data_IF_471640251472
#
_entry.id   IF_471640251472
#
_cell.length_a   1.000
_cell.length_b   1.000
_cell.length_c   1.000
_cell.angle_alpha   90.00
_cell.angle_beta   90.00
_cell.angle_gamma   90.00
#
_symmetry.space_group_name_H-M   'P 1'
#
loop_
_entity.id
_entity.type
_entity.pdbx_description
1 polymer ?
#
# COMPACT_ATOMS: atom_id res chain seq x y z
N UNK A 1 -16.96 -69.95 46.58
CA UNK A 1 -16.86 -68.82 46.22
C UNK A 1 -16.04 -67.79 44.99
N UNK A 2 -16.17 -67.99 43.87
CA UNK A 2 -15.91 -67.62 42.87
C UNK A 2 -16.63 -66.59 41.94
N UNK A 3 -16.49 -65.36 41.68
CA UNK A 3 -17.26 -64.89 40.88
C UNK A 3 -17.18 -63.16 40.97
N UNK A 4 -15.94 -62.57 41.56
CA UNK A 4 -15.72 -61.67 41.30
C UNK A 4 -15.36 -60.99 40.03
N UNK A 5 -13.88 -61.89 39.89
CA UNK A 5 -12.97 -61.71 38.42
C UNK A 5 -13.53 -61.43 37.03
N UNK A 6 -14.74 -62.83 37.04
CA UNK A 6 -15.21 -62.57 35.17
C UNK A 6 -15.93 -61.22 34.96
N UNK A 7 -16.14 -60.65 36.11
CA UNK A 7 -17.50 -59.26 35.84
C UNK A 7 -16.41 -57.57 35.12
N UNK A 8 -15.21 -57.86 36.40
CA UNK A 8 -14.40 -56.50 36.40
C UNK A 8 -13.57 -57.45 35.06
N UNK A 9 -13.17 -58.49 34.24
CA UNK A 9 -13.05 -58.50 32.73
C UNK A 9 -13.77 -57.90 31.49
N UNK A 10 -14.91 -58.06 31.87
CA UNK A 10 -16.06 -57.55 30.88
C UNK A 10 -16.07 -56.11 31.04
N UNK A 11 -15.75 -55.76 32.17
CA UNK A 11 -15.78 -54.13 32.21
C UNK A 11 -14.87 -53.43 31.87
N UNK A 12 -13.39 -53.76 31.81
CA UNK A 12 -12.25 -53.01 31.46
C UNK A 12 -12.42 -53.21 30.24
N UNK A 13 -13.20 -54.30 29.20
CA UNK A 13 -12.77 -54.64 27.84
C UNK A 13 -14.12 -53.75 27.15
N UNK A 14 -14.78 -53.44 28.03
CA UNK A 14 -16.44 -51.97 27.36
C UNK A 14 -15.50 -50.95 27.27
N UNK A 15 -14.88 -50.78 28.44
CA UNK A 15 -14.22 -48.89 28.24
C UNK A 15 -13.34 -49.11 27.74
N UNK A 16 -12.00 -50.30 27.54
CA UNK A 16 -11.43 -49.91 26.48
C UNK A 16 -12.15 -49.80 24.65
N UNK A 17 -12.69 -50.51 24.34
CA UNK A 17 -14.11 -50.11 23.03
C UNK A 17 -14.32 -48.62 23.21
N UNK A 18 -15.26 -48.39 24.41
CA UNK A 18 -15.58 -46.67 24.67
C UNK A 18 -14.59 -45.85 24.27
N UNK A 19 -13.96 -46.00 25.11
CA UNK A 19 -12.31 -45.22 24.76
C UNK A 19 -11.54 -44.89 23.10
N UNK A 20 -11.79 -46.41 22.59
CA UNK A 20 -11.16 -45.97 21.35
C UNK A 20 -12.00 -45.57 20.44
N UNK A 21 -13.36 -45.70 20.57
CA UNK A 21 -14.71 -45.62 19.83
C UNK A 21 -14.29 -43.36 19.96
N UNK A 22 -14.76 -43.18 21.03
CA UNK A 22 -14.01 -41.91 21.53
C UNK A 22 -13.24 -41.26 20.91
N UNK A 23 -11.89 -41.87 21.07
CA UNK A 23 -10.98 -41.29 20.14
C UNK A 23 -10.32 -41.32 18.54
N UNK A 24 -11.31 -42.62 18.35
CA UNK A 24 -12.03 -42.61 16.63
C UNK A 24 -12.78 -41.07 16.15
N UNK A 25 -13.60 -40.76 17.03
CA UNK A 25 -15.10 -39.90 16.93
C UNK A 25 -14.33 -38.59 16.87
N UNK A 26 -13.25 -38.20 18.25
CA UNK A 26 -12.68 -36.99 18.37
C UNK A 26 -11.57 -36.85 16.90
N UNK A 27 -10.55 -37.51 16.76
CA UNK A 27 -9.67 -37.61 15.58
C UNK A 27 -10.73 -37.41 13.93
N UNK A 28 -11.88 -38.03 13.63
CA UNK A 28 -12.32 -37.57 12.71
C UNK A 28 -13.17 -36.44 12.53
N UNK A 29 -13.28 -35.86 14.14
CA UNK A 29 -14.03 -34.42 14.25
C UNK A 29 -12.97 -33.31 14.18
N UNK A 30 -11.55 -33.95 14.50
CA UNK A 30 -10.67 -32.85 14.29
C UNK A 30 -10.16 -32.88 12.76
N UNK A 31 -9.93 -33.94 12.31
CA UNK A 31 -9.85 -34.63 10.56
C UNK A 31 -10.85 -33.37 9.68
N UNK A 32 -12.49 -33.33 9.74
CA UNK A 32 -12.90 -32.52 9.42
C UNK A 32 -12.65 -31.10 9.41
N UNK A 33 -12.33 -30.57 10.65
CA UNK A 33 -12.47 -29.32 11.05
C UNK A 33 -11.56 -28.47 10.31
N UNK A 34 -10.11 -29.65 10.78
CA UNK A 34 -9.02 -29.08 9.73
C UNK A 34 -9.36 -29.26 8.35
N UNK A 35 -9.74 -29.73 7.31
CA UNK A 35 -9.86 -29.43 6.15
C UNK A 35 -10.88 -28.76 6.01
N UNK A 36 -12.23 -28.20 7.02
CA UNK A 36 -12.80 -27.19 6.37
C UNK A 36 -12.34 -25.68 6.50
N UNK A 37 -10.88 -25.59 8.11
CA UNK A 37 -10.16 -24.51 7.88
C UNK A 37 -9.09 -24.52 6.46
N UNK A 38 -8.53 -25.37 6.17
CA UNK A 38 -7.40 -25.41 4.83
C UNK A 38 -8.42 -25.02 3.55
N UNK A 39 -9.54 -25.90 3.37
CA UNK A 39 -10.58 -25.20 2.55
C UNK A 39 -11.12 -23.72 2.24
N UNK A 40 -11.39 -22.87 3.27
CA UNK A 40 -11.76 -21.64 3.71
C UNK A 40 -10.07 -21.02 3.24
N UNK A 41 -9.34 -21.33 4.17
CA UNK A 41 -7.95 -20.70 3.42
C UNK A 41 -7.50 -20.62 2.01
N UNK A 42 -7.47 -21.66 1.48
CA UNK A 42 -7.06 -21.98 0.13
C UNK A 42 -8.30 -21.07 -0.76
N UNK A 43 -9.74 -20.61 -0.52
CA UNK A 43 -10.59 -20.10 -0.80
C UNK A 43 -10.67 -18.54 -0.35
N UNK A 44 -9.50 -18.06 0.54
CA UNK A 44 -9.12 -16.68 1.04
C UNK A 44 -8.21 -16.53 -0.30
N UNK A 45 -6.87 -17.38 -0.04
CA UNK A 45 -5.81 -17.37 -0.48
C UNK A 45 -6.38 -17.02 -2.23
N UNK A 46 -7.01 -17.41 -2.64
CA UNK A 46 -7.94 -17.44 -4.01
C UNK A 46 -8.11 -16.54 -4.48
N UNK A 47 -9.02 -15.97 -3.47
CA UNK A 47 -9.65 -14.46 -3.43
C UNK A 47 -8.79 -13.36 -3.65
N UNK A 48 -7.81 -13.21 -2.50
CA UNK A 48 -6.66 -12.72 -2.24
C UNK A 48 -5.90 -12.07 -3.15
N UNK A 49 -5.58 -12.93 -4.37
CA UNK A 49 -4.60 -13.26 -5.21
C UNK A 49 -5.58 -12.61 -6.35
N UNK A 50 -6.68 -13.02 -6.87
CA UNK A 50 -7.33 -12.58 -7.58
C UNK A 50 -7.64 -11.33 -7.25
N UNK A 51 -7.76 -10.54 -6.14
CA UNK A 51 -7.71 -8.84 -5.90
C UNK A 51 -7.01 -8.51 -6.00
N UNK A 52 -5.97 -8.67 -6.21
CA UNK A 52 -4.33 -8.26 -6.56
C UNK A 52 -4.43 -8.29 -7.83
N UNK A 53 -4.95 -9.45 -8.48
CA UNK A 53 -4.53 -9.56 -9.92
C UNK A 53 -5.10 -8.13 -10.30
N UNK A 54 -6.72 -8.10 -10.43
CA UNK A 54 -7.64 -6.90 -10.50
C UNK A 54 -6.87 -5.39 -10.44
N UNK A 55 -6.21 -5.24 -9.18
CA UNK A 55 -5.60 -4.13 -8.97
C UNK A 55 -4.16 -3.73 -9.35
N UNK A 56 -3.35 -4.91 -10.07
CA UNK A 56 -2.67 -4.51 -10.89
C UNK A 56 -2.71 -4.53 -12.38
N UNK A 57 -3.83 -5.37 -13.00
CA UNK A 57 -4.92 -4.79 -13.89
C UNK A 57 -5.07 -3.42 -14.26
N UNK A 58 -5.50 -3.29 -13.43
CA UNK A 58 -6.27 -1.47 -13.40
C UNK A 58 -5.15 -0.55 -13.14
N UNK A 59 -4.25 -0.97 -12.59
CA UNK A 59 -2.68 -0.08 -12.41
C UNK A 59 -1.96 -0.28 -13.59
N UNK A 60 -2.15 -1.31 -14.52
CA UNK A 60 -1.59 -1.43 -16.09
C UNK A 60 -2.30 -0.06 -16.47
N UNK A 61 -3.53 -0.14 -16.63
CA UNK A 61 -4.18 0.79 -17.34
C UNK A 61 -3.75 2.11 -17.15
N UNK A 62 -3.28 2.50 -15.90
CA UNK A 62 -2.61 3.95 -15.60
C UNK A 62 -1.45 4.00 -16.53
N UNK A 63 -0.82 3.19 -16.19
CA UNK A 63 1.33 2.50 -16.69
C UNK A 63 0.77 3.13 -18.41
N UNK A 64 0.01 2.46 -18.64
CA UNK A 64 -0.20 2.31 -20.34
C UNK A 64 -0.37 3.79 -20.85
N UNK A 65 -1.43 4.71 -19.88
CA UNK A 65 -1.72 5.95 -20.13
C UNK A 65 -0.26 6.76 -19.81
N UNK A 66 0.38 6.88 -18.93
CA UNK A 66 1.86 7.55 -18.90
C UNK A 66 2.48 6.88 -19.91
N UNK A 67 2.59 6.15 -20.30
CA UNK A 67 3.77 5.67 -21.49
C UNK A 67 3.38 6.39 -22.80
N UNK A 68 1.58 6.58 -23.00
CA UNK A 68 1.37 7.50 -23.84
C UNK A 68 1.00 8.64 -23.85
N UNK A 69 1.38 9.18 -22.72
CA UNK A 69 2.00 10.41 -22.55
C UNK A 69 3.49 11.13 -22.48
N UNK A 70 4.45 9.66 -22.50
CA UNK A 70 5.50 9.59 -22.52
C UNK A 70 6.02 9.96 -24.37
N UNK A 71 5.42 8.80 -24.81
CA UNK A 71 5.82 8.57 -26.47
C UNK A 71 3.78 8.59 -27.00
N UNK A 72 3.67 9.76 -27.45
CA UNK A 72 2.44 10.37 -27.81
C UNK A 72 2.08 9.34 -29.36
N UNK A 73 3.31 9.63 -29.91
CA UNK A 73 2.85 8.40 -31.34
C UNK A 73 2.14 6.93 -31.47
N UNK A 74 2.65 6.54 -30.16
CA UNK A 74 1.87 5.08 -29.74
C UNK A 74 1.04 5.15 -28.97
N UNK A 75 0.07 6.29 -28.81
CA UNK A 75 -1.45 6.50 -28.46
C UNK A 75 -2.56 6.47 -29.29
N UNK A 76 -3.15 6.12 -29.16
CA UNK A 76 -4.90 5.88 -29.71
C UNK A 76 -5.04 7.36 -30.26
N UNK A 77 -4.70 8.25 -29.48
CA UNK A 77 -4.74 9.84 -29.71
C UNK A 77 -3.50 10.66 -30.03
N UNK A 78 -2.98 10.56 -30.93
CA UNK A 78 -1.53 11.01 -30.68
C UNK A 78 -1.53 12.52 -30.71
N UNK A 79 -2.51 13.25 -31.08
CA UNK A 79 -2.60 15.21 -30.92
C UNK A 79 -3.52 14.80 -29.28
N UNK A 80 -4.16 14.01 -28.88
CA UNK A 80 -4.32 14.21 -27.83
C UNK A 80 -3.37 14.20 -26.47
N UNK A 81 -2.86 13.08 -26.99
CA UNK A 81 -1.69 12.78 -25.88
C UNK A 81 -0.13 13.63 -25.60
N UNK A 82 0.07 14.11 -26.85
CA UNK A 82 0.91 15.06 -27.01
C UNK A 82 1.03 16.24 -26.71
N UNK A 83 -0.03 17.08 -26.15
CA UNK A 83 -1.00 18.33 -25.41
C UNK A 83 -1.16 18.09 -24.12
N UNK A 84 -1.20 16.49 -23.60
CA UNK A 84 -1.72 16.22 -22.43
C UNK A 84 -0.73 16.98 -21.00
N UNK A 85 0.64 16.85 -21.51
CA UNK A 85 1.75 17.91 -20.37
C UNK A 85 1.78 19.25 -20.19
N UNK A 86 1.12 19.81 -21.38
CA UNK A 86 0.91 21.42 -21.79
C UNK A 86 -0.56 21.80 -21.28
N UNK A 87 -1.57 21.02 -21.77
CA UNK A 87 -2.62 21.15 -21.52
C UNK A 87 -3.83 20.42 -20.77
N UNK A 88 -4.44 21.21 -19.61
CA UNK A 88 -4.61 20.16 -18.44
C UNK A 88 -6.37 20.04 -18.87
N UNK A 89 -6.62 18.39 -18.53
CA UNK A 89 -7.89 17.96 -18.48
C UNK A 89 -9.09 19.00 -17.95
N UNK A 90 -10.29 19.21 -18.60
CA UNK A 90 -11.31 19.81 -17.68
C UNK A 90 -12.41 19.98 -18.51
N UNK A 91 -12.77 18.66 -18.82
CA UNK A 91 -13.99 18.04 -18.77
C UNK A 91 -14.18 17.23 -17.39
N UNK A 92 -15.58 16.87 -17.20
CA UNK A 92 -16.11 16.42 -15.74
C UNK A 92 -16.06 14.48 -16.56
N UNK A 93 -15.90 13.78 -15.32
CA UNK A 93 -16.18 12.26 -15.00
C UNK A 93 -17.36 11.26 -16.12
N UNK A 94 -18.23 12.46 -16.25
CA UNK A 94 -19.22 12.27 -17.31
C UNK A 94 -19.44 11.78 -18.66
N UNK A 95 -18.20 12.37 -18.73
CA UNK A 95 -18.11 13.89 -20.10
C UNK A 95 -16.31 13.80 -20.62
N UNK A 96 -15.75 12.51 -20.25
CA UNK A 96 -14.59 12.88 -20.01
C UNK A 96 -13.79 13.17 -21.65
N UNK A 97 -12.63 13.97 -21.22
CA UNK A 97 -11.84 14.65 -22.26
C UNK A 97 -10.71 13.33 -23.43
N UNK A 98 -11.37 12.31 -22.74
CA UNK A 98 -10.26 11.32 -23.52
C UNK A 98 -11.49 10.17 -22.71
N UNK A 99 -11.37 9.13 -23.94
CA UNK A 99 -11.96 7.69 -23.17
C UNK A 99 -11.83 7.00 -24.27
N UNK A 100 -10.54 6.04 -23.53
CA UNK A 100 -10.85 4.55 -24.63
C UNK A 100 -11.92 4.01 -24.71
N UNK A 101 -11.85 3.34 -27.04
CA UNK A 101 -12.91 2.86 -27.26
C UNK A 101 -13.04 1.57 -26.70
N UNK A 102 -14.18 0.95 -26.27
CA UNK A 102 -14.46 -0.23 -26.19
C UNK A 102 -14.15 -1.46 -27.04
N UNK A 103 -14.00 -1.43 -28.32
CA UNK A 103 -13.67 -1.67 -29.40
C UNK A 103 -12.22 -2.21 -29.16
N UNK A 104 -11.22 -0.88 -29.20
CA UNK A 104 -9.70 -1.07 -28.67
C UNK A 104 -9.39 -1.74 -27.45
N UNK A 105 -10.27 -1.52 -26.24
CA UNK A 105 -10.00 -2.28 -25.04
C UNK A 105 -10.30 -3.74 -25.27
N UNK A 106 -11.09 -4.17 -25.87
CA UNK A 106 -11.52 -5.56 -26.10
C UNK A 106 -10.73 -6.12 -27.62
N UNK A 107 -9.22 -5.45 -27.97
CA UNK A 107 -9.11 -5.96 -29.18
C UNK A 107 -7.66 -6.95 -28.44
N UNK A 108 -7.96 -8.23 -28.34
CA UNK A 108 -6.98 -9.30 -27.91
C UNK A 108 -5.76 -9.49 -28.65
N UNK A 109 -5.30 -9.19 -30.01
CA UNK A 109 -4.78 -9.34 -31.18
C UNK A 109 -3.53 -8.31 -30.86
N UNK A 110 -3.78 -7.04 -30.91
CA UNK A 110 -2.92 -6.02 -30.93
C UNK A 110 -3.24 -4.71 -30.41
N UNK A 111 -4.56 -4.82 -29.19
CA UNK A 111 -5.12 -4.28 -28.58
C UNK A 111 -3.64 -3.50 -27.48
N UNK A 112 -3.78 -2.18 -26.96
CA UNK A 112 -3.07 -2.20 -25.71
C UNK A 112 -2.62 -3.03 -24.45
N UNK A 113 -3.82 -3.63 -24.24
CA UNK A 113 -3.86 -4.82 -22.82
C UNK A 113 -3.42 -5.98 -23.90
N UNK A 114 -3.23 -6.13 -25.02
CA UNK A 114 -3.43 -7.88 -25.69
C UNK A 114 -2.05 -8.69 -24.50
N UNK A 115 -1.15 -8.41 -23.64
CA UNK A 115 -0.15 -8.76 -22.92
C UNK A 115 -1.16 -9.13 -21.38
N UNK A 116 -2.30 -8.92 -21.16
CA UNK A 116 -2.69 -8.90 -20.16
C UNK A 116 -4.05 -10.01 -19.91
N UNK A 117 -4.36 -10.21 -21.34
CA UNK A 117 -5.66 -11.31 -21.28
C UNK A 117 -5.77 -12.06 -20.37
N UNK A 118 -4.52 -12.90 -19.90
CA UNK A 118 -4.38 -13.95 -19.19
C UNK A 118 -5.27 -13.61 -18.15
N UNK A 119 -4.75 -12.74 -17.34
CA UNK A 119 -5.23 -12.09 -15.88
C UNK A 119 -6.18 -11.68 -15.99
N UNK A 120 -6.80 -10.75 -16.25
CA UNK A 120 -8.15 -10.41 -16.80
C UNK A 120 -7.84 -9.45 -18.23
N UNK A 121 -8.85 -8.20 -17.83
CA UNK A 121 -9.12 -7.51 -19.01
C UNK A 121 -9.51 -5.87 -18.40
N UNK A 122 -9.25 -4.81 -18.72
CA UNK A 122 -9.05 -3.50 -18.70
C UNK A 122 -10.69 -3.50 -19.61
N UNK A 123 -11.42 -2.46 -18.68
CA UNK A 123 -13.22 -2.43 -19.23
C UNK A 123 -13.21 -0.65 -19.39
N UNK A 124 -12.27 -0.16 -19.03
CA UNK A 124 -12.73 1.17 -18.74
C UNK A 124 -11.42 1.88 -18.38
N UNK A 125 -11.38 3.06 -19.43
CA UNK A 125 -9.87 3.80 -19.28
C UNK A 125 -10.81 5.18 -19.60
N UNK A 126 -10.09 6.24 -18.85
CA UNK A 126 -10.65 7.63 -19.45
C UNK A 126 -9.51 8.63 -18.56
N UNK A 127 -9.54 9.72 -19.32
CA UNK A 127 -8.73 10.92 -18.46
C UNK A 127 -9.99 11.82 -19.05
N UNK A 128 -9.95 12.56 -17.53
CA UNK A 128 -10.55 14.10 -17.10
C UNK A 128 -10.16 14.83 -16.08
N UNK A 129 -11.24 16.19 -15.83
CA UNK A 129 -10.47 17.01 -14.75
C UNK A 129 -9.86 16.61 -13.85
N UNK A 130 -8.83 16.93 -12.93
CA UNK A 130 -8.00 16.38 -11.84
C UNK A 130 -8.95 17.57 -10.65
N UNK A 131 -9.44 16.48 -9.49
CA UNK A 131 -9.57 17.23 -8.45
C UNK A 131 -8.70 17.96 -7.94
N UNK A 132 -7.11 17.72 -7.67
CA UNK A 132 -6.35 18.71 -7.22
C UNK A 132 -6.19 20.13 -8.39
N UNK A 133 -5.93 21.28 -7.69
CA UNK A 133 -5.58 22.39 -8.28
C UNK A 133 -4.44 22.52 -9.08
N UNK A 134 -3.42 21.89 -8.83
CA UNK A 134 -2.65 21.69 -9.65
C UNK A 134 -2.57 20.48 -10.49
N UNK A 135 -3.38 19.60 -10.61
CA UNK A 135 -3.58 18.47 -11.19
C UNK A 135 -3.62 18.71 -12.80
N UNK A 136 -3.44 18.02 -13.84
CA UNK A 136 -2.88 18.15 -15.30
C UNK A 136 -3.90 17.31 -15.72
N UNK A 137 -4.49 15.99 -14.97
CA UNK A 137 -5.23 15.20 -15.59
C UNK A 137 -5.65 14.12 -14.59
N UNK A 138 -6.85 13.32 -14.06
CA UNK A 138 -7.04 12.69 -13.69
C UNK A 138 -7.09 11.52 -14.73
N UNK A 139 -6.81 10.23 -14.15
CA UNK A 139 -6.85 8.62 -14.88
C UNK A 139 -7.70 8.01 -14.65
N UNK A 140 -8.55 7.34 -14.76
CA UNK A 140 -9.17 6.22 -14.43
C UNK A 140 -9.09 5.34 -15.11
N UNK A 141 -8.83 3.92 -14.15
CA UNK A 141 -8.72 2.71 -15.14
C UNK A 141 -9.69 1.32 -14.08
N UNK A 142 -10.51 0.87 -14.68
CA UNK A 142 -11.60 0.18 -14.15
C UNK A 142 -10.66 -1.21 -15.29
N UNK A 143 -10.71 -1.97 -14.17
CA UNK A 143 -10.47 -4.00 -15.11
C UNK A 143 -11.22 -4.49 -13.92
N UNK A 144 -11.33 -5.65 -14.65
CA UNK A 144 -12.32 -6.96 -14.06
C UNK A 144 -10.86 -8.01 -14.59
N UNK A 145 -10.93 -8.99 -12.93
CA UNK A 145 -9.89 -10.21 -12.98
C UNK A 145 -11.32 -11.82 -13.13
N UNK A 146 -11.06 -12.55 -13.50
CA UNK A 146 -11.33 -14.19 -13.09
C UNK A 146 -12.91 -13.55 -13.06
N UNK A 147 -13.36 -14.60 -12.11
CA UNK A 147 -14.85 -14.26 -11.43
C UNK A 147 -15.66 -13.13 -11.26
N UNK A 148 -15.57 -11.61 -11.98
CA UNK A 148 -16.23 -10.75 -12.14
C UNK A 148 -15.86 -9.49 -10.91
N UNK A 149 -14.53 -9.68 -10.11
CA UNK A 149 -14.29 -9.20 -9.47
C UNK A 149 -13.78 -7.52 -10.56
N UNK A 150 -14.41 -6.25 -10.15
CA UNK A 150 -14.37 -5.12 -10.60
C UNK A 150 -13.02 -4.04 -9.95
N UNK A 151 -11.91 -3.65 -10.08
CA UNK A 151 -11.18 -2.76 -9.19
C UNK A 151 -11.21 -1.70 -10.43
N UNK A 152 -11.50 -0.26 -9.49
CA UNK A 152 -11.19 0.61 -10.21
C UNK A 152 -10.02 1.48 -9.65
N UNK A 153 -9.11 2.21 -10.20
CA UNK A 153 -8.05 2.65 -9.85
C UNK A 153 -8.05 4.25 -10.38
N UNK A 154 -7.74 5.59 -9.55
CA UNK A 154 -7.70 6.58 -10.02
C UNK A 154 -6.54 7.05 -9.80
N UNK A 155 -5.44 8.28 -10.72
CA UNK A 155 -5.09 8.69 -10.55
C UNK A 155 -4.68 9.95 -11.05
N UNK A 156 -4.30 10.81 -9.94
CA UNK A 156 -3.98 12.02 -10.88
C UNK A 156 -2.58 12.79 -11.17
N UNK A 157 -2.36 12.77 -12.92
CA UNK A 157 -1.05 13.60 -13.31
C UNK A 157 -0.67 14.79 -12.73
N UNK A 158 0.60 15.03 -12.34
CA UNK A 158 0.74 16.42 -12.20
C UNK A 158 2.01 16.94 -12.78
N UNK A 159 2.43 17.85 -12.54
CA UNK A 159 3.88 18.75 -13.11
C UNK A 159 5.01 18.65 -12.02
N UNK A 160 4.50 18.65 -11.09
CA UNK A 160 5.26 18.69 -9.73
C UNK A 160 4.84 17.63 -8.31
N UNK A 161 4.19 16.40 -8.51
CA UNK A 161 3.42 16.00 -7.40
C UNK A 161 3.95 15.56 -5.90
N UNK A 162 5.18 15.95 -6.41
CA UNK A 162 6.17 15.76 -5.02
C UNK A 162 6.59 17.15 -4.47
N UNK A 163 6.25 17.73 -3.99
CA UNK A 163 6.96 18.91 -3.19
C UNK A 163 8.32 18.67 -2.84
N UNK A 164 9.36 19.37 -3.30
CA UNK A 164 10.55 19.38 -2.78
C UNK A 164 11.03 18.62 -1.30
N UNK A 165 11.83 17.33 -1.41
CA UNK A 165 12.52 16.18 -0.22
C UNK A 165 12.87 16.95 -0.07
N UNK A 166 12.28 17.47 1.32
CA UNK A 166 12.97 18.65 3.19
C UNK A 166 13.22 16.92 3.75
N UNK A 167 12.52 15.96 4.02
CA UNK A 167 12.73 15.08 5.38
C UNK A 167 12.76 14.07 4.51
N UNK A 168 13.13 13.09 5.32
CA UNK A 168 13.46 11.64 4.91
C UNK A 168 12.61 10.63 4.78
N UNK A 169 11.23 10.96 5.55
CA UNK A 169 9.81 10.30 5.22
C UNK A 169 9.13 12.03 5.47
N UNK A 170 7.92 11.56 4.21
CA UNK A 170 7.25 12.98 4.37
C UNK A 170 6.07 12.23 3.82
N UNK A 171 4.71 12.79 4.30
CA UNK A 171 3.44 12.67 4.17
C UNK A 171 2.66 13.67 3.81
N UNK A 172 1.29 13.75 3.24
CA UNK A 172 0.56 14.60 2.88
C UNK A 172 -1.06 14.06 2.99
N UNK A 173 -1.45 14.81 3.69
CA UNK A 173 -3.09 14.44 3.77
C UNK A 173 -3.75 13.76 5.55
N UNK A 174 -4.88 13.39 5.52
CA UNK A 174 -4.90 12.43 6.46
C UNK A 174 -4.50 11.06 6.74
N UNK A 175 -3.71 10.47 7.03
CA UNK A 175 -3.88 9.26 6.90
C UNK A 175 -4.05 8.99 8.12
N UNK A 176 -5.56 7.79 7.77
CA UNK A 176 -6.39 6.90 8.55
C UNK A 176 -5.01 5.75 8.77
N UNK A 177 -3.98 6.01 8.19
CA UNK A 177 -2.75 4.63 8.19
C UNK A 177 -1.92 4.75 9.32
N UNK A 178 -1.67 3.64 10.04
CA UNK A 178 -0.68 3.96 10.94
C UNK A 178 0.48 3.97 10.41
N UNK A 179 1.99 5.08 10.79
CA UNK A 179 2.77 4.66 9.89
C UNK A 179 3.94 4.08 11.06
N UNK A 180 4.50 2.94 10.77
CA UNK A 180 5.41 2.21 11.79
C UNK A 180 6.83 3.43 11.12
N UNK A 181 7.86 4.07 12.69
CA UNK A 181 8.81 5.12 12.26
C UNK A 181 9.52 3.96 12.77
N UNK A 182 10.42 3.41 12.52
CA UNK A 182 11.72 2.30 12.65
C UNK A 182 13.00 3.10 12.23
N UNK A 183 13.71 4.17 12.33
CA UNK A 183 14.95 4.30 11.61
C UNK A 183 15.86 5.95 12.06
N UNK A 184 16.53 6.21 11.62
CA UNK A 184 17.54 7.48 11.56
C UNK A 184 17.45 8.30 10.33
N UNK A 185 16.95 8.28 9.50
CA UNK A 185 17.05 8.66 8.15
C UNK A 185 16.75 10.22 8.04
N UNK A 186 16.96 11.04 8.90
CA UNK A 186 16.32 12.90 8.86
C UNK A 186 15.47 13.22 9.52
N UNK A 187 15.16 14.25 9.42
CA UNK A 187 13.73 15.19 9.72
C UNK A 187 12.47 13.69 8.99
N UNK A 188 11.27 13.28 9.69
CA UNK A 188 9.94 13.25 9.60
C UNK A 188 8.86 14.48 9.30
N UNK A 189 8.18 14.31 8.25
CA UNK A 189 7.41 15.90 7.87
C UNK A 189 6.09 14.73 7.71
N UNK A 190 5.28 15.87 8.20
CA UNK A 190 3.65 15.32 8.05
C UNK A 190 2.77 16.01 7.49
N UNK A 191 2.13 16.81 6.60
CA UNK A 191 1.23 17.89 6.47
C UNK A 191 0.07 17.31 6.22
N UNK A 192 -1.15 17.67 7.36
CA UNK A 192 -1.88 16.75 8.05
C UNK A 192 -2.30 16.00 9.13
N UNK A 193 -3.21 15.16 9.68
CA UNK A 193 -3.21 14.34 11.04
C UNK A 193 -2.55 13.44 10.72
N UNK A 194 -1.50 12.63 11.28
CA UNK A 194 -1.23 11.57 11.27
C UNK A 194 -1.26 10.31 12.19
N UNK A 195 -1.32 9.25 12.58
CA UNK A 195 -1.60 7.91 13.51
C UNK A 195 -0.10 7.10 13.38
N UNK A 196 0.80 7.31 14.77
CA UNK A 196 2.07 6.28 14.27
C UNK A 196 1.57 5.31 14.80
N UNK A 197 2.32 4.24 14.22
CA UNK A 197 2.10 2.29 14.90
C UNK A 197 3.01 2.41 15.53
N UNK A 198 2.73 1.46 16.16
CA UNK A 198 3.51 0.75 17.14
C UNK A 198 3.30 1.08 18.40
N UNK A 199 4.71 0.24 18.83
CA UNK A 199 4.97 0.84 20.49
C UNK A 199 5.87 2.18 20.94
N UNK A 200 5.53 3.31 21.65
CA UNK A 200 6.23 4.16 22.06
C UNK A 200 8.12 3.93 22.35
N UNK A 201 8.06 2.46 22.74
CA UNK A 201 9.34 2.43 22.62
C UNK A 201 10.32 2.54 21.35
N UNK A 202 9.76 2.20 20.75
CA UNK A 202 10.04 1.86 18.74
C UNK A 202 10.44 3.13 18.07
N UNK A 203 9.71 4.15 18.72
CA UNK A 203 9.67 5.83 18.14
C UNK A 203 11.01 6.54 18.47
N UNK A 204 12.19 6.64 17.96
CA UNK A 204 13.30 7.01 18.57
C UNK A 204 13.19 8.68 19.82
N UNK A 205 14.16 8.44 20.35
CA UNK A 205 14.39 9.78 21.08
C UNK A 205 15.32 10.43 20.83
N UNK A 206 15.54 11.83 20.60
CA UNK A 206 16.33 12.61 20.44
C UNK A 206 17.53 12.39 21.63
N UNK A 207 19.12 12.47 21.34
CA UNK A 207 19.95 12.30 21.78
C UNK A 207 20.77 12.75 20.92
N UNK A 208 21.64 14.06 21.61
CA UNK A 208 22.21 15.31 20.52
C UNK A 208 23.66 14.44 21.24
N UNK A 209 24.03 14.02 22.16
CA UNK A 209 25.39 13.41 22.78
C UNK A 209 25.82 12.24 22.06
N UNK A 210 25.23 11.90 21.11
CA UNK A 210 25.15 10.53 20.37
C UNK A 210 25.92 10.40 18.64
N UNK A 211 27.03 9.53 18.83
CA UNK A 211 28.03 9.74 17.55
C UNK A 211 26.90 9.65 16.06
N UNK A 212 26.94 10.33 15.57
CA UNK A 212 26.55 10.19 13.72
C UNK A 212 27.02 8.67 13.32
N UNK A 213 27.40 7.99 13.76
CA UNK A 213 28.02 6.45 13.51
C UNK A 213 26.38 5.51 13.75
N UNK A 214 26.02 4.16 13.01
CA UNK A 214 24.98 3.69 13.19
C UNK A 214 24.79 3.03 14.11
N UNK A 215 24.33 2.99 15.41
CA UNK A 215 23.65 2.37 16.17
C UNK A 215 22.41 1.40 15.68
N UNK A 216 22.37 0.35 16.23
CA UNK A 216 21.28 -0.64 15.73
C UNK A 216 20.32 -0.49 16.47
N UNK A 217 18.88 0.12 15.89
CA UNK A 217 17.70 -0.37 16.53
C UNK A 217 17.54 -1.14 16.87
N UNK A 218 17.23 -1.72 18.23
CA UNK A 218 16.70 -2.86 18.95
C UNK A 218 14.82 -3.12 19.23
N UNK A 219 14.26 -4.29 18.94
CA UNK A 219 13.37 -4.54 18.87
C UNK A 219 12.65 -3.82 20.39
N UNK A 220 13.84 -4.11 21.55
CA UNK A 220 13.97 -3.64 23.18
C UNK A 220 15.32 -3.01 23.35
N UNK A 221 14.83 -1.86 23.75
CA UNK A 221 16.09 -0.46 23.77
C UNK A 221 15.15 1.01 24.14
N UNK A 222 16.26 2.23 24.33
CA UNK A 222 16.34 3.16 24.64
C UNK A 222 15.48 3.79 22.89
N UNK A 223 16.03 3.37 21.85
CA UNK A 223 16.08 3.97 20.81
C UNK A 223 16.27 4.76 20.34
N UNK A 224 17.82 5.47 20.70
CA UNK A 224 18.09 6.93 20.59
C UNK A 224 18.69 7.20 19.55
N UNK A 225 18.42 8.59 19.38
CA UNK A 225 19.06 9.02 17.81
C UNK A 225 19.72 10.61 17.82
N UNK A 226 20.84 10.99 17.16
CA UNK A 226 21.07 12.24 16.88
C UNK A 226 20.57 13.80 16.38
N UNK A 227 19.40 12.67 15.21
CA UNK A 227 19.26 13.90 13.99
C UNK A 227 16.96 13.41 13.79
N UNK A 228 17.02 12.40 14.40
CA UNK A 228 15.14 11.86 14.23
C UNK A 228 14.46 12.90 14.95
N UNK A 229 13.79 13.87 13.91
CA UNK A 229 13.04 15.31 14.20
C UNK A 229 11.58 14.39 13.59
N UNK A 230 10.50 14.61 14.50
CA UNK A 230 9.36 14.25 14.00
C UNK A 230 8.43 15.84 14.21
N UNK A 231 8.17 15.75 13.03
CA UNK A 231 6.76 17.42 12.98
C UNK A 231 5.68 16.75 12.12
N UNK A 232 5.12 17.68 12.55
CA UNK A 232 3.30 17.47 12.55
C UNK A 232 2.25 18.58 12.19
N UNK A 233 1.92 18.54 11.06
CA UNK A 233 1.17 20.18 10.82
C UNK A 233 0.24 20.44 11.77
N UNK A 234 -1.01 19.41 11.86
CA UNK A 234 -2.46 19.24 12.35
C UNK A 234 -2.11 18.63 13.89
N UNK A 235 -2.22 17.59 14.40
CA UNK A 235 -2.96 16.44 15.41
C UNK A 235 -2.14 15.31 14.86
N UNK A 236 -1.24 14.59 15.80
CA UNK A 236 -0.68 12.98 15.80
C UNK A 236 -2.05 12.24 16.54
N UNK A 237 -2.51 11.09 16.18
CA UNK A 237 -3.45 10.62 16.69
C UNK A 237 -2.87 9.44 17.42
N UNK A 238 -3.00 9.15 18.64
CA UNK A 238 -2.62 8.08 19.68
C UNK A 238 -1.47 7.91 20.65
N UNK A 239 -0.91 7.33 20.58
CA UNK A 239 0.26 7.28 21.82
C UNK A 239 0.43 8.71 22.14
N UNK A 240 1.15 8.96 23.73
CA UNK A 240 1.73 10.23 23.67
C UNK A 240 2.91 10.18 23.42
N UNK A 241 3.71 10.20 22.15
CA UNK A 241 4.45 10.30 22.00
C UNK A 241 4.63 12.24 21.78
N UNK A 242 3.95 13.41 21.71
CA UNK A 242 3.45 14.48 21.76
C UNK A 242 4.32 15.13 22.99
N UNK A 243 4.59 14.60 24.05
CA UNK A 243 5.93 14.71 25.30
C UNK A 243 7.13 14.58 24.84
N UNK A 244 7.64 14.07 23.53
CA UNK A 244 8.97 13.85 23.77
C UNK A 244 9.47 14.77 22.95
N UNK A 245 11.01 15.46 23.10
CA UNK A 245 11.49 16.48 22.91
C UNK A 245 11.49 16.89 21.36
N UNK A 246 11.79 15.62 20.75
CA UNK A 246 11.51 15.21 19.28
C UNK A 246 10.57 15.14 18.50
N UNK A 247 9.12 15.72 18.94
CA UNK A 247 8.19 15.67 18.29
C UNK A 247 7.34 17.17 18.22
N UNK A 248 7.23 17.78 17.17
CA UNK A 248 6.59 18.47 16.96
C UNK A 248 4.93 18.47 16.45
N UNK A 249 4.27 19.34 17.37
CA UNK A 249 2.67 19.09 16.99
C UNK A 249 2.16 20.34 16.60
N UNK A 250 1.26 20.54 15.83
CA UNK A 250 0.57 21.77 15.29
C UNK A 250 1.79 22.93 14.63
N UNK A 251 2.84 22.14 14.09
CA UNK A 251 4.18 22.88 13.37
C UNK A 251 3.87 23.16 11.82
N UNK A 252 3.47 24.39 12.10
CA UNK A 252 2.98 25.32 10.80
C UNK A 252 4.46 25.11 10.02
N UNK A 253 5.43 25.30 10.61
CA UNK A 253 6.68 24.90 9.44
C UNK A 253 6.72 23.84 8.32
N UNK A 254 5.97 22.85 9.14
CA UNK A 254 5.77 21.75 7.86
C UNK A 254 4.61 22.45 6.74
N UNK A 255 5.76 22.95 5.51
CA UNK A 255 5.23 23.06 4.47
C UNK A 255 5.47 22.34 3.48
N UNK A 256 4.55 21.37 3.49
CA UNK A 256 4.82 20.31 1.55
C UNK A 256 3.91 21.07 0.61
N UNK A 257 4.16 22.25 0.60
CA UNK A 257 3.49 22.53 -0.13
C UNK A 257 4.18 23.37 -1.38
N UNK A 258 3.99 23.53 -2.77
CA UNK A 258 4.84 23.73 -4.39
C UNK A 258 5.94 25.10 -4.36
N UNK A 259 5.84 26.16 -3.01
CA UNK A 259 6.55 27.32 -3.18
C UNK A 259 8.20 27.04 -2.52
N UNK A 260 9.17 25.81 -2.67
CA UNK A 260 10.21 25.62 -2.10
C UNK A 260 10.81 25.28 -3.20
N UNK A 261 11.62 25.62 -4.28
CA UNK A 261 12.68 25.04 -5.21
C UNK A 261 12.99 23.62 -4.41
N UNK A 262 12.49 22.56 -5.83
CA UNK A 262 12.70 21.34 -5.36
C UNK A 262 14.32 21.02 -5.64
N UNK A 263 15.35 21.19 -4.76
CA UNK A 263 16.71 21.25 -4.39
C UNK A 263 17.42 20.35 -4.72
N UNK A 264 17.00 19.00 -5.92
CA UNK A 264 17.38 17.70 -6.51
C UNK A 264 18.91 18.03 -7.04
N UNK A 265 19.34 19.00 -8.06
CA UNK A 265 20.40 19.47 -7.94
C UNK A 265 21.25 19.54 -6.93
N UNK A 266 20.84 20.21 -5.50
CA UNK A 266 22.17 20.06 -4.72
C UNK A 266 22.49 18.74 -3.72
N UNK A 267 21.21 18.40 -3.75
CA UNK A 267 21.46 16.72 -3.21
C UNK A 267 21.72 16.24 -4.03
N UNK A 268 21.73 15.60 -5.21
CA UNK A 268 22.77 15.13 -6.66
C UNK A 268 23.62 15.65 -6.56
N UNK A 269 24.25 16.83 -6.59
CA UNK A 269 25.56 17.32 -6.54
C UNK A 269 25.97 16.57 -5.01
N UNK A 270 26.08 16.86 -4.24
CA UNK A 270 26.16 16.45 -2.62
C UNK A 270 26.41 15.06 -2.31
N UNK A 271 25.49 13.76 -3.28
CA UNK A 271 25.62 12.28 -3.41
C UNK A 271 26.92 11.93 -4.30
N UNK A 272 27.35 13.11 -5.49
CA UNK A 272 27.79 12.84 -6.41
C UNK A 272 29.46 13.44 -5.95
N UNK A 273 29.59 14.02 -4.91
CA UNK A 273 30.73 15.03 -4.24
C UNK A 273 31.10 13.67 -3.41
N UNK A 274 30.10 13.09 -2.36
CA UNK A 274 30.63 11.82 -1.41
C UNK A 274 30.59 10.21 -2.38
N UNK A 275 30.54 10.62 -3.33
CA UNK A 275 31.60 9.19 -4.46
C UNK A 275 30.09 8.05 -4.68
N UNK A 276 28.69 8.67 -4.53
CA UNK A 276 28.05 7.84 -4.79
C UNK A 276 27.20 8.58 -6.54
N UNK A 277 26.93 7.35 -7.31
CA UNK A 277 26.84 7.74 -8.39
C UNK A 277 26.85 8.99 -9.34
#
# INVERSE_FOLDING_TARGET
>A
MKKPLLESIKNEKGTAIFAAIMLLILASGLGLLAFHVSSSELQISTYSGRELGSTYLAESGVEQVLSWVADPARSPDPPFFANVPTRRCSREKTAPDFQLSEALINNTNDGPFSELIEIGRIVDLRLYKPSHPEGICTIQSSAISGKGVTKVVRVEISKNPLPPITAAVQGLGETGVSAPIWGHWGPIRYTGSVRIAGRLARVPMINPSLSPHPYPYTEEGPNEDRVTEIHVEKQIEGLSIQTRPNVYENDTSVLLDSVTPNRLSEIKSYIKAQGGY
#
